data_IF_290859668608
#
_entry.id   IF_290859668608
#
_cell.length_a   1.000
_cell.length_b   1.000
_cell.length_c   1.000
_cell.angle_alpha   90.00
_cell.angle_beta   90.00
_cell.angle_gamma   90.00
#
_symmetry.space_group_name_H-M   'P 1'
#
loop_
_entity.id
_entity.type
_entity.pdbx_description
1 polymer ?
#
# COMPACT_ATOMS: atom_id res chain seq x y z
N UNK A 1 -32.39 -32.68 90.06
CA UNK A 1 -33.60 -32.48 91.08
C UNK A 1 -34.01 -30.78 90.85
N UNK A 2 -35.31 -30.98 91.01
CA UNK A 2 -36.33 -30.31 90.54
C UNK A 2 -35.93 -28.68 90.13
N UNK A 3 -36.95 -28.18 88.82
CA UNK A 3 -38.11 -28.33 88.02
C UNK A 3 -38.82 -27.22 86.72
N UNK A 4 -39.37 -27.61 85.84
CA UNK A 4 -40.52 -26.64 85.91
C UNK A 4 -40.63 -25.57 86.34
N UNK A 5 -41.51 -24.80 85.24
CA UNK A 5 -42.14 -24.14 84.23
C UNK A 5 -42.30 -22.96 83.59
N UNK A 6 -42.67 -22.56 82.63
CA UNK A 6 -43.49 -22.94 81.39
C UNK A 6 -42.96 -21.75 80.16
N UNK A 7 -43.40 -22.37 79.06
CA UNK A 7 -43.95 -21.10 77.72
C UNK A 7 -43.05 -20.20 77.11
N UNK A 8 -43.70 -20.21 75.86
CA UNK A 8 -43.00 -19.68 74.87
C UNK A 8 -43.73 -19.36 73.82
N UNK A 9 -43.54 -18.53 72.32
CA UNK A 9 -42.79 -16.90 72.49
C UNK A 9 -43.31 -16.40 71.56
N UNK A 10 -42.78 -14.96 71.49
CA UNK A 10 -42.48 -14.56 69.75
C UNK A 10 -41.98 -13.16 69.89
N UNK A 11 -40.82 -13.12 69.36
CA UNK A 11 -40.01 -11.96 67.75
C UNK A 11 -40.32 -10.80 68.51
N UNK A 12 -39.29 -9.77 69.06
CA UNK A 12 -39.09 -7.63 68.59
C UNK A 12 -37.79 -8.07 68.04
N UNK A 13 -38.19 -7.19 66.84
CA UNK A 13 -36.78 -6.99 65.85
C UNK A 13 -36.34 -5.81 66.43
N UNK A 14 -34.76 -6.23 65.88
CA UNK A 14 -33.53 -5.36 66.30
C UNK A 14 -32.26 -5.23 65.71
N UNK A 15 -32.93 -3.70 64.66
CA UNK A 15 -31.98 -2.98 63.47
C UNK A 15 -30.19 -3.26 63.69
N UNK A 16 -29.71 -3.84 62.80
CA UNK A 16 -28.08 -3.85 62.75
C UNK A 16 -28.15 -3.14 61.63
N UNK A 17 -26.84 -1.82 61.57
CA UNK A 17 -26.46 -1.09 60.69
C UNK A 17 -25.81 -1.62 60.07
N UNK A 18 -25.73 -1.86 58.76
CA UNK A 18 -25.01 -2.12 57.92
C UNK A 18 -24.24 -1.26 56.95
N UNK A 19 -22.71 -0.53 57.37
CA UNK A 19 -21.97 0.00 56.98
C UNK A 19 -21.80 -0.46 55.74
N UNK A 20 -22.71 -0.45 54.38
CA UNK A 20 -22.40 -0.58 53.18
C UNK A 20 -21.48 0.23 52.39
N UNK A 21 -19.93 -0.54 52.05
CA UNK A 21 -19.07 0.18 51.45
C UNK A 21 -19.46 -0.42 49.99
N UNK A 22 -19.81 1.19 49.03
CA UNK A 22 -20.29 1.35 48.22
C UNK A 22 -19.08 1.29 46.93
N UNK A 23 -18.42 0.12 46.73
CA UNK A 23 -17.52 0.34 45.73
C UNK A 23 -18.04 0.37 44.25
N UNK A 24 -18.06 1.94 44.14
CA UNK A 24 -18.32 2.60 42.87
C UNK A 24 -17.37 1.47 41.48
N UNK A 25 -18.16 0.41 41.44
CA UNK A 25 -17.49 -0.35 39.98
C UNK A 25 -17.75 1.15 38.58
N UNK A 26 -16.53 1.60 38.46
CA UNK A 26 -16.39 2.45 37.27
C UNK A 26 -16.46 1.42 36.41
N UNK A 27 -17.34 0.76 35.94
CA UNK A 27 -17.10 -0.18 34.72
C UNK A 27 -16.50 0.93 33.40
N UNK A 28 -15.47 1.08 33.46
CA UNK A 28 -14.78 1.40 32.30
C UNK A 28 -14.74 0.81 30.97
N UNK A 29 -16.13 1.41 30.01
CA UNK A 29 -16.07 1.40 28.92
C UNK A 29 -15.20 1.17 28.29
N UNK A 30 -14.76 -0.09 27.58
CA UNK A 30 -13.31 0.39 26.57
C UNK A 30 -13.47 1.52 25.96
N UNK A 31 -11.93 2.09 26.47
CA UNK A 31 -11.80 3.78 25.36
C UNK A 31 -11.79 2.71 23.75
N UNK A 32 -13.28 3.34 22.86
CA UNK A 32 -12.72 3.11 21.55
C UNK A 32 -11.63 4.29 21.25
N UNK A 33 -10.56 4.34 21.46
CA UNK A 33 -9.89 5.16 21.19
C UNK A 33 -9.42 3.84 19.13
N UNK A 34 -10.43 3.87 18.97
CA UNK A 34 -10.13 3.85 16.95
C UNK A 34 -10.14 5.42 16.57
N UNK A 35 -9.57 5.55 15.44
CA UNK A 35 -10.03 7.11 14.74
C UNK A 35 -11.41 7.53 14.45
N UNK A 36 -11.13 8.36 14.81
CA UNK A 36 -12.42 9.40 15.43
C UNK A 36 -13.34 9.26 13.67
N UNK A 37 -14.35 8.93 13.37
CA UNK A 37 -14.86 8.77 12.27
C UNK A 37 -15.13 9.99 11.93
N UNK A 38 -14.98 11.16 12.17
CA UNK A 38 -14.86 12.51 11.58
C UNK A 38 -13.52 12.71 11.02
N UNK A 39 -12.48 11.93 10.89
CA UNK A 39 -10.94 12.17 10.11
C UNK A 39 -11.04 11.28 9.11
N UNK A 40 -12.05 10.11 9.14
CA UNK A 40 -12.03 9.56 7.48
C UNK A 40 -13.08 10.25 6.73
N UNK A 41 -12.52 10.67 5.26
CA UNK A 41 -13.19 11.21 4.28
C UNK A 41 -13.32 10.30 2.94
N UNK A 42 -14.41 11.01 2.41
CA UNK A 42 -14.84 9.97 0.90
C UNK A 42 -14.03 10.83 0.16
N UNK A 43 -13.31 9.67 -1.23
CA UNK A 43 -12.13 10.42 -2.13
C UNK A 43 -13.25 10.22 -3.06
N UNK A 44 -13.83 8.70 -3.52
CA UNK A 44 -14.67 8.63 -4.60
C UNK A 44 -15.70 7.13 -3.92
N UNK A 45 -16.85 7.19 -4.38
CA UNK A 45 -17.72 5.58 -4.13
C UNK A 45 -18.81 5.30 -5.27
N UNK A 46 -18.99 4.34 -5.24
CA UNK A 46 -20.06 3.37 -6.71
C UNK A 46 -21.34 4.56 -6.13
N UNK A 47 -21.89 4.70 -7.87
CA UNK A 47 -22.99 5.29 -8.13
C UNK A 47 -22.55 6.67 -8.17
N UNK A 48 -21.24 7.35 -7.67
CA UNK A 48 -21.35 8.67 -7.76
C UNK A 48 -21.07 9.50 -9.25
N UNK A 49 -21.09 10.51 -9.71
CA UNK A 49 -21.07 11.13 -11.28
C UNK A 49 -19.62 11.06 -11.54
N UNK A 50 -19.05 10.26 -12.80
CA UNK A 50 -17.86 10.71 -13.06
C UNK A 50 -17.24 11.34 -14.10
N UNK A 51 -16.33 12.05 -13.67
CA UNK A 51 -15.77 13.23 -14.86
C UNK A 51 -15.93 12.52 -16.36
N UNK A 52 -16.63 13.07 -17.32
CA UNK A 52 -17.04 12.79 -18.27
C UNK A 52 -17.96 12.09 -18.86
N UNK A 53 -19.33 11.45 -18.00
CA UNK A 53 -19.99 10.61 -18.09
C UNK A 53 -20.59 9.65 -17.31
N UNK A 54 -21.75 8.76 -17.01
CA UNK A 54 -21.56 7.79 -15.99
C UNK A 54 -21.38 8.36 -14.82
N UNK A 55 -21.14 7.10 -14.01
CA UNK A 55 -20.90 6.66 -12.35
C UNK A 55 -19.73 5.96 -12.41
N UNK A 56 -19.29 6.02 -11.42
CA UNK A 56 -17.92 4.94 -10.71
C UNK A 56 -18.66 3.66 -10.48
N UNK A 57 -18.32 2.70 -10.93
CA UNK A 57 -18.51 1.30 -10.11
C UNK A 57 -17.95 0.96 -9.19
N UNK A 58 -16.60 0.50 -9.93
CA UNK A 58 -16.07 -0.49 -9.19
C UNK A 58 -14.37 0.57 -9.42
N UNK A 59 -13.87 0.32 -7.66
CA UNK A 59 -12.56 0.78 -7.92
C UNK A 59 -11.35 -0.25 -7.69
N UNK A 60 -11.99 -1.59 -7.65
CA UNK A 60 -10.54 -2.42 -7.77
C UNK A 60 -10.97 -3.65 -8.42
N UNK A 61 -9.65 -4.13 -8.66
CA UNK A 61 -9.74 -5.53 -9.87
C UNK A 61 -9.38 -7.10 -8.93
N UNK A 62 -10.87 -7.53 -9.07
CA UNK A 62 -10.60 -8.95 -8.32
C UNK A 62 -9.42 -9.38 -7.92
N UNK A 63 -8.18 -9.54 -8.73
CA UNK A 63 -7.04 -10.25 -8.86
C UNK A 63 -5.81 -9.06 -8.63
N UNK A 64 -6.02 -8.43 -8.28
CA UNK A 64 -4.88 -6.95 -7.73
C UNK A 64 -5.14 -6.57 -6.75
N UNK A 65 -4.00 -5.79 -6.09
CA UNK A 65 -4.07 -5.02 -4.48
C UNK A 65 -4.66 -3.68 -5.25
N UNK A 66 -5.21 -3.25 -4.72
CA UNK A 66 -6.07 -1.42 -5.46
C UNK A 66 -4.60 -0.32 -4.27
N UNK A 67 -3.96 0.32 -5.02
CA UNK A 67 -3.19 1.45 -4.36
C UNK A 67 -3.75 2.50 -5.40
N UNK A 68 -4.11 3.69 -4.58
CA UNK A 68 -4.26 4.56 -4.89
C UNK A 68 -3.53 6.01 -4.12
N UNK A 69 -1.94 6.48 -4.07
CA UNK A 69 -1.54 7.21 -3.71
C UNK A 69 -1.63 8.46 -3.49
N UNK A 70 -1.49 9.32 -2.38
CA UNK A 70 -2.02 10.14 -1.52
C UNK A 70 -0.73 11.20 -1.37
N UNK A 71 -1.09 12.53 -2.09
CA UNK A 71 0.55 13.49 -1.76
C UNK A 71 -0.30 14.67 -0.73
N UNK A 72 0.72 15.47 -0.21
CA UNK A 72 0.64 16.60 0.87
C UNK A 72 -0.28 17.28 0.90
N UNK A 73 -0.76 17.76 -0.50
CA UNK A 73 -2.14 18.07 -0.77
C UNK A 73 -3.22 17.37 -0.48
N UNK A 74 -2.89 16.72 0.07
CA UNK A 74 -4.30 15.41 -0.11
C UNK A 74 -5.30 15.30 -1.36
N UNK A 75 -4.15 15.50 -2.15
CA UNK A 75 -4.59 15.02 -3.49
C UNK A 75 -4.43 13.46 -3.57
N UNK A 76 -5.93 12.87 -4.82
CA UNK A 76 -5.69 11.11 -4.41
C UNK A 76 -5.71 11.05 -5.97
N UNK A 77 -4.51 9.97 -6.51
CA UNK A 77 -4.63 9.44 -8.02
C UNK A 77 -5.40 8.02 -7.80
N UNK A 78 -6.49 7.18 -8.66
CA UNK A 78 -6.77 6.24 -8.22
C UNK A 78 -7.32 5.93 -9.97
N UNK A 79 -7.69 4.36 -9.82
CA UNK A 79 -8.42 3.90 -11.06
C UNK A 79 -9.74 3.35 -10.70
N UNK A 80 -10.45 3.49 -11.65
CA UNK A 80 -11.97 3.29 -11.29
C UNK A 80 -12.54 2.45 -12.62
N UNK A 81 -13.51 1.53 -12.92
CA UNK A 81 -14.69 1.39 -13.29
C UNK A 81 -15.55 1.89 -13.62
N UNK A 82 -16.54 1.98 -14.49
CA UNK A 82 -17.38 3.59 -15.02
C UNK A 82 -18.81 2.36 -15.40
N UNK A 83 -20.18 2.73 -14.98
CA UNK A 83 -21.12 2.43 -15.69
C UNK A 83 -22.11 3.15 -16.23
N UNK A 84 -22.49 3.13 -17.01
CA UNK A 84 -23.58 4.00 -18.04
C UNK A 84 -22.18 5.19 -18.40
N UNK A 85 -21.30 4.74 -18.90
CA UNK A 85 -20.20 5.60 -19.86
C UNK A 85 -19.94 5.36 -20.97
N UNK A 86 -19.62 5.98 -21.90
CA UNK A 86 -18.73 5.79 -23.26
C UNK A 86 -17.72 5.24 -22.93
N UNK A 87 -16.66 5.42 -21.79
CA UNK A 87 -15.59 4.95 -21.37
C UNK A 87 -16.22 3.68 -20.62
N UNK A 88 -15.04 2.29 -20.29
CA UNK A 88 -15.53 1.85 -19.87
C UNK A 88 -14.86 1.80 -18.55
N UNK A 89 -13.29 2.50 -18.21
CA UNK A 89 -12.58 2.42 -16.87
C UNK A 89 -11.43 3.44 -17.07
N UNK A 90 -11.02 3.96 -16.07
CA UNK A 90 -10.28 5.24 -16.34
C UNK A 90 -9.12 5.79 -15.41
N UNK A 91 -8.50 6.62 -15.23
CA UNK A 91 -7.66 7.04 -14.26
C UNK A 91 -8.03 8.49 -13.28
N UNK A 92 -8.35 8.66 -12.57
CA UNK A 92 -8.85 10.08 -11.78
C UNK A 92 -7.84 10.31 -10.96
N UNK A 93 -7.79 12.45 -11.27
CA UNK A 93 -7.56 12.59 -9.36
C UNK A 93 -8.49 13.54 -8.69
N UNK A 94 -8.59 12.96 -7.84
CA UNK A 94 -9.70 13.28 -6.76
C UNK A 94 -8.32 14.75 -6.11
N UNK A 95 -8.61 15.73 -5.97
CA UNK A 95 -8.45 16.84 -4.86
C UNK A 95 -9.65 17.86 -4.18
N UNK A 96 -9.93 17.70 -2.59
CA UNK A 96 -11.13 18.11 -2.27
C UNK A 96 -12.09 17.18 -2.54
N UNK A 97 -13.31 18.32 -2.61
CA UNK A 97 -14.19 17.37 -3.23
C UNK A 97 -14.81 17.27 -4.54
N UNK A 98 -13.48 18.08 -5.70
CA UNK A 98 -13.51 17.69 -7.02
C UNK A 98 -12.42 16.49 -7.50
N UNK A 99 -13.40 15.83 -8.80
CA UNK A 99 -12.31 14.68 -9.44
C UNK A 99 -12.39 15.13 -10.43
N UNK A 100 -10.60 15.32 -11.33
CA UNK A 100 -10.72 15.68 -12.57
C UNK A 100 -10.35 14.06 -13.19
N UNK A 101 -10.83 14.17 -14.78
CA UNK A 101 -10.25 12.95 -15.58
C UNK A 101 -8.82 13.37 -15.65
N UNK A 102 -7.99 12.42 -15.39
CA UNK A 102 -6.61 12.27 -15.71
C UNK A 102 -6.83 11.58 -17.37
N UNK A 103 -6.86 10.11 -17.26
CA UNK A 103 -7.13 9.37 -18.44
C UNK A 103 -8.11 8.49 -18.50
N UNK A 104 -8.89 8.03 -20.10
CA UNK A 104 -10.42 7.19 -19.70
C UNK A 104 -9.82 6.44 -21.12
N UNK A 105 -11.04 4.86 -20.86
CA UNK A 105 -10.73 3.83 -22.58
C UNK A 105 -11.80 4.98 -23.25
N UNK A 106 -10.83 4.78 -24.62
CA UNK A 106 -11.27 5.67 -25.58
C UNK A 106 -10.02 6.93 -26.06
N UNK A 107 -9.54 7.90 -24.67
CA UNK A 107 -8.87 8.92 -25.11
C UNK A 107 -7.93 8.97 -25.89
N UNK A 108 -7.39 9.77 -26.90
CA UNK A 108 -6.25 9.53 -27.52
C UNK A 108 -5.17 9.67 -26.97
N UNK A 109 -4.34 8.46 -27.50
CA UNK A 109 -3.21 8.30 -26.82
C UNK A 109 -2.11 9.02 -27.53
N UNK A 110 -0.83 9.30 -26.73
CA UNK A 110 0.26 9.80 -27.33
C UNK A 110 1.19 8.91 -28.20
N UNK A 111 1.04 9.09 -29.69
CA UNK A 111 1.86 8.75 -31.06
C UNK A 111 0.81 8.11 -31.68
N UNK A 112 -0.69 8.02 -31.22
CA UNK A 112 -1.93 7.09 -32.26
C UNK A 112 -2.55 6.37 -31.63
N UNK A 113 -3.27 6.51 -31.82
CA UNK A 113 -4.84 5.26 -31.90
C UNK A 113 -5.59 5.78 -30.19
N UNK A 114 -6.23 4.78 -29.51
CA UNK A 114 -6.98 5.35 -28.37
C UNK A 114 -6.06 4.19 -27.15
N UNK A 115 -6.28 5.01 -26.02
CA UNK A 115 -6.51 4.27 -24.82
C UNK A 115 -7.27 3.39 -24.83
N UNK A 116 -7.01 1.41 -24.24
CA UNK A 116 -8.21 0.95 -24.29
C UNK A 116 -8.25 -0.07 -23.16
N UNK A 117 -7.62 0.13 -22.28
CA UNK A 117 -7.36 -0.16 -20.85
C UNK A 117 -6.45 0.20 -20.20
N UNK A 118 -6.64 0.06 -18.90
CA UNK A 118 -5.68 -0.04 -17.67
C UNK A 118 -6.03 -0.95 -16.71
N UNK A 119 -6.82 -1.93 -16.57
CA UNK A 119 -7.11 -2.71 -15.42
C UNK A 119 -6.06 -4.14 -15.67
N UNK A 120 -4.77 -4.27 -16.04
CA UNK A 120 -3.57 -4.93 -16.49
C UNK A 120 -2.82 -4.56 -15.52
N UNK A 121 -2.61 -3.27 -14.74
CA UNK A 121 -2.06 -2.52 -13.83
C UNK A 121 -2.62 -1.17 -13.58
N UNK A 122 -3.43 -1.52 -12.63
CA UNK A 122 -4.31 -0.27 -12.63
C UNK A 122 -3.75 0.65 -11.39
N UNK A 123 -2.43 0.71 -10.66
CA UNK A 123 -1.73 1.53 -9.93
C UNK A 123 -1.53 2.37 -10.41
N UNK A 124 -1.77 3.74 -9.97
CA UNK A 124 -0.97 5.00 -10.58
C UNK A 124 -0.08 5.20 -9.73
N UNK A 125 0.81 6.46 -10.23
CA UNK A 125 1.52 7.04 -9.29
C UNK A 125 1.15 8.61 -9.00
N UNK A 126 1.57 9.10 -8.35
CA UNK A 126 1.37 10.67 -8.05
C UNK A 126 2.46 11.13 -7.46
N UNK A 127 3.14 12.34 -7.70
CA UNK A 127 3.76 13.48 -7.04
C UNK A 127 3.16 14.56 -6.61
N UNK A 128 3.80 15.32 -5.65
CA UNK A 128 3.85 16.50 -4.68
C UNK A 128 2.92 17.60 -5.59
N UNK A 129 3.57 17.15 -7.14
CA UNK A 129 2.89 18.45 -7.81
C UNK A 129 1.83 18.12 -8.54
N UNK A 130 0.92 17.21 -8.29
CA UNK A 130 0.15 16.38 -9.74
C UNK A 130 0.05 16.17 -10.14
N UNK A 131 1.04 15.35 -10.88
CA UNK A 131 1.34 14.91 -11.75
C UNK A 131 1.27 13.44 -11.80
N UNK A 132 0.27 12.98 -12.87
CA UNK A 132 -0.23 10.77 -12.68
C UNK A 132 0.62 10.48 -13.65
N UNK A 133 1.51 9.52 -13.17
CA UNK A 133 2.06 8.65 -14.45
C UNK A 133 1.16 7.37 -13.85
N UNK A 134 0.89 6.61 -14.98
CA UNK A 134 0.11 5.09 -14.74
C UNK A 134 0.48 4.49 -16.64
N UNK A 135 -0.07 3.04 -16.20
CA UNK A 135 0.30 2.12 -17.60
C UNK A 135 -1.02 1.68 -17.68
N UNK A 136 -0.91 1.66 -19.51
CA UNK A 136 -2.30 1.65 -20.33
C UNK A 136 -2.30 0.87 -21.50
N UNK A 137 -3.21 -0.15 -22.41
CA UNK A 137 -3.29 -0.45 -22.99
C UNK A 137 -3.52 0.81 -24.25
N UNK A 138 -3.13 0.33 -25.55
CA UNK A 138 -3.40 1.42 -26.89
C UNK A 138 -3.58 0.45 -27.86
N UNK A 139 -5.22 0.77 -28.33
CA UNK A 139 -5.77 0.36 -29.40
C UNK A 139 -5.58 1.34 -30.83
N UNK A 140 -5.84 0.72 -32.21
CA UNK A 140 -5.34 1.22 -33.16
C UNK A 140 -4.19 1.75 -33.69
N UNK A 141 -3.23 1.75 -32.68
CA UNK A 141 -2.05 2.97 -33.02
C UNK A 141 -1.30 1.77 -33.95
N UNK A 142 0.58 2.11 -33.23
CA UNK A 142 1.64 1.52 -33.71
C UNK A 142 2.29 0.50 -32.39
N UNK A 143 1.41 0.79 -31.10
CA UNK A 143 2.09 -0.05 -30.23
C UNK A 143 0.60 -0.35 -29.36
N UNK A 144 0.52 -1.42 -28.76
CA UNK A 144 -0.32 -2.30 -27.81
C UNK A 144 -0.39 -2.07 -26.07
N UNK A 145 0.45 -1.12 -25.70
CA UNK A 145 0.84 -0.47 -24.44
C UNK A 145 1.79 0.41 -24.16
N UNK A 146 1.22 0.95 -23.22
CA UNK A 146 2.64 2.28 -22.78
C UNK A 146 2.21 2.95 -21.28
N UNK A 147 3.79 3.17 -21.01
CA UNK A 147 3.35 4.27 -19.56
C UNK A 147 3.16 5.22 -19.89
N UNK A 148 1.98 6.33 -19.27
CA UNK A 148 2.10 7.40 -19.75
C UNK A 148 2.14 8.33 -18.45
N UNK A 149 2.64 9.60 -18.84
CA UNK A 149 2.75 10.91 -17.92
C UNK A 149 1.76 11.74 -17.92
N UNK A 150 0.46 12.25 -16.71
CA UNK A 150 -0.45 13.43 -17.15
C UNK A 150 0.79 14.22 -16.15
N UNK A 151 0.80 15.56 -17.09
CA UNK A 151 1.56 16.66 -15.69
C UNK A 151 1.31 17.93 -16.86
N UNK A 152 0.70 19.01 -15.87
CA UNK A 152 0.06 19.96 -16.60
C UNK A 152 -0.87 20.52 -17.14
N UNK A 153 -1.53 19.06 -17.17
CA UNK A 153 -3.11 18.89 -17.95
C UNK A 153 -2.63 18.18 -19.68
N UNK A 154 -1.25 18.03 -19.38
CA UNK A 154 -0.80 17.67 -21.12
C UNK A 154 -0.39 16.11 -20.35
N UNK A 155 -0.95 14.90 -21.26
CA UNK A 155 -0.25 13.60 -21.24
C UNK A 155 0.85 13.01 -22.21
N UNK A 156 1.99 12.63 -22.41
CA UNK A 156 2.77 12.28 -23.06
C UNK A 156 3.34 10.99 -22.81
N UNK A 157 3.52 10.17 -23.16
CA UNK A 157 4.80 9.00 -23.53
C UNK A 157 5.39 8.65 -22.59
N UNK A 158 5.83 7.84 -22.08
CA UNK A 158 7.19 7.25 -20.77
C UNK A 158 8.21 6.59 -21.50
N UNK A 159 7.07 4.99 -21.91
CA UNK A 159 7.53 4.17 -22.58
C UNK A 159 6.54 3.86 -23.80
N UNK A 160 6.58 3.08 -24.29
CA UNK A 160 5.59 1.91 -25.20
C UNK A 160 6.32 0.69 -25.71
N UNK A 161 5.12 -0.13 -25.46
CA UNK A 161 5.76 -1.35 -26.43
C UNK A 161 5.90 -1.54 -27.84
N UNK A 162 6.99 -2.80 -28.42
CA UNK A 162 7.88 -1.98 -29.32
C UNK A 162 8.69 -0.93 -29.52
N UNK A 163 9.09 -0.15 -28.25
CA UNK A 163 9.78 0.94 -28.70
C UNK A 163 11.32 0.31 -28.44
N UNK A 164 12.55 1.15 -28.50
CA UNK A 164 13.96 0.32 -28.12
C UNK A 164 14.09 0.86 -26.70
N UNK A 165 14.84 -0.25 -26.52
CA UNK A 165 15.27 -0.32 -24.79
C UNK A 165 16.24 -0.60 -24.50
N UNK A 166 16.79 1.13 -24.15
CA UNK A 166 18.48 1.32 -24.21
C UNK A 166 19.30 0.69 -23.47
N UNK A 167 20.21 0.34 -23.40
CA UNK A 167 21.49 -0.39 -22.03
C UNK A 167 21.55 -2.41 -22.76
N UNK A 168 20.35 -2.82 -23.59
CA UNK A 168 20.29 -3.82 -24.20
C UNK A 168 19.91 -4.14 -25.56
N UNK A 169 21.35 -4.52 -26.09
CA UNK A 169 21.70 -4.88 -27.39
C UNK A 169 20.70 -5.53 -28.10
N UNK A 170 19.81 -4.37 -29.35
CA UNK A 170 18.85 -4.94 -30.57
C UNK A 170 17.79 -4.74 -29.41
N UNK A 171 17.36 -4.83 -27.90
CA UNK A 171 16.24 -4.77 -27.15
C UNK A 171 14.88 -3.80 -27.76
N UNK A 172 13.89 -4.37 -27.40
CA UNK A 172 12.29 -3.70 -27.60
C UNK A 172 11.43 -4.24 -26.66
N UNK A 173 10.74 -3.22 -25.85
CA UNK A 173 9.66 -3.46 -25.12
C UNK A 173 8.68 -3.82 -25.01
N UNK A 174 8.27 -5.42 -24.75
CA UNK A 174 7.15 -6.30 -24.87
C UNK A 174 6.47 -6.35 -23.33
N UNK A 175 6.52 -6.07 -22.43
CA UNK A 175 5.40 -5.48 -21.11
C UNK A 175 5.97 -4.07 -20.67
N UNK A 176 5.42 -3.43 -20.06
CA UNK A 176 5.09 -2.23 -19.25
C UNK A 176 4.73 -2.73 -17.95
N UNK A 177 4.89 -2.42 -16.43
CA UNK A 177 4.60 -2.57 -15.52
C UNK A 177 4.34 -1.39 -15.32
N UNK A 178 2.99 -1.15 -13.80
CA UNK A 178 2.91 -0.04 -13.20
C UNK A 178 4.32 0.64 -13.03
N UNK A 179 4.35 2.04 -12.70
CA UNK A 179 4.93 3.04 -13.21
C UNK A 179 5.33 3.62 -11.27
N UNK A 180 6.65 4.22 -11.00
CA UNK A 180 6.86 4.89 -9.69
C UNK A 180 7.24 6.16 -10.35
N UNK A 181 7.20 7.03 -9.90
CA UNK A 181 7.07 8.54 -10.06
C UNK A 181 7.76 9.30 -9.02
N UNK A 182 8.65 10.39 -8.77
CA UNK A 182 8.92 11.53 -8.43
C UNK A 182 8.45 12.69 -8.63
N UNK A 183 8.52 13.87 -7.65
CA UNK A 183 8.59 15.45 -7.32
C UNK A 183 9.25 15.96 -9.18
N UNK A 184 10.42 15.08 -9.79
CA UNK A 184 11.11 15.88 -10.95
C UNK A 184 10.37 15.54 -11.90
N UNK A 185 9.22 14.63 -12.31
CA UNK A 185 8.39 14.04 -13.11
C UNK A 185 9.12 13.10 -13.61
N UNK A 186 10.13 12.47 -13.13
CA UNK A 186 11.37 11.34 -13.18
C UNK A 186 10.33 9.78 -13.09
N UNK A 187 10.41 9.26 -13.88
CA UNK A 187 9.84 7.76 -14.12
C UNK A 187 10.42 6.46 -13.93
N UNK A 188 10.43 6.08 -12.89
CA UNK A 188 11.14 4.33 -12.97
C UNK A 188 9.96 3.54 -13.01
N UNK A 189 10.04 2.33 -13.70
CA UNK A 189 9.44 1.30 -14.15
C UNK A 189 10.05 -0.13 -14.53
N UNK A 190 9.42 -1.26 -14.16
CA UNK A 190 9.95 -2.33 -14.86
C UNK A 190 9.26 -2.83 -16.03
N UNK A 191 10.37 -3.36 -16.97
CA UNK A 191 9.57 -4.13 -18.16
C UNK A 191 10.35 -5.43 -18.78
N UNK A 192 9.37 -5.78 -19.27
CA UNK A 192 10.17 -7.14 -19.84
C UNK A 192 10.49 -6.41 -21.58
N UNK A 193 11.69 -6.96 -21.49
CA UNK A 193 12.06 -6.56 -22.97
C UNK A 193 12.45 -7.12 -23.86
N UNK A 194 12.45 -7.75 -25.35
CA UNK A 194 12.51 -8.94 -26.34
C UNK A 194 13.77 -8.54 -26.57
N UNK A 195 14.60 -9.55 -26.72
CA UNK A 195 16.25 -9.15 -27.42
C UNK A 195 16.26 -10.69 -28.49
N UNK A 196 16.28 -10.91 -29.51
CA UNK A 196 16.33 -11.56 -30.40
C UNK A 196 14.89 -12.56 -30.20
N UNK A 197 15.00 -13.83 -29.82
CA UNK A 197 14.66 -15.07 -29.30
C UNK A 197 14.15 -14.58 -27.63
N UNK A 198 15.08 -14.03 -26.69
CA UNK A 198 14.88 -13.94 -25.44
C UNK A 198 14.26 -12.97 -25.01
N UNK A 199 13.53 -13.04 -23.94
CA UNK A 199 12.96 -11.78 -23.26
C UNK A 199 13.08 -11.91 -21.51
N UNK A 200 13.37 -10.62 -21.36
CA UNK A 200 14.64 -10.63 -20.19
C UNK A 200 13.62 -9.44 -19.74
N UNK A 201 13.90 -9.75 -18.24
CA UNK A 201 13.17 -8.02 -17.25
C UNK A 201 14.46 -6.96 -17.27
N UNK A 202 13.59 -6.02 -16.86
CA UNK A 202 14.94 -4.57 -16.84
C UNK A 202 14.03 -3.62 -16.34
N UNK A 203 15.06 -2.85 -15.06
CA UNK A 203 14.62 -1.66 -14.47
C UNK A 203 14.36 -0.22 -15.14
N UNK A 204 14.31 0.56 -15.25
CA UNK A 204 14.26 1.60 -16.50
C UNK A 204 13.94 3.12 -15.54
N UNK A 205 14.72 3.92 -15.72
CA UNK A 205 14.78 5.54 -15.22
C UNK A 205 14.20 6.24 -16.59
N UNK A 206 13.22 7.28 -16.29
CA UNK A 206 13.20 7.98 -17.85
C UNK A 206 13.46 9.36 -17.02
N UNK A 207 14.62 10.05 -16.68
CA UNK A 207 15.35 11.58 -16.52
C UNK A 207 15.05 12.29 -17.54
N UNK A 208 13.44 13.04 -17.61
CA UNK A 208 13.26 14.15 -18.57
C UNK A 208 13.05 13.55 -19.83
N UNK A 209 14.15 13.64 -20.90
CA UNK A 209 14.36 13.09 -22.02
C UNK A 209 14.75 11.89 -21.98
N UNK A 210 16.02 11.60 -20.93
CA UNK A 210 17.23 10.58 -21.02
C UNK A 210 16.23 9.34 -20.42
N UNK A 211 16.28 8.27 -21.24
CA UNK A 211 16.18 6.74 -20.74
C UNK A 211 17.12 6.16 -20.74
N UNK A 212 16.80 5.49 -19.58
CA UNK A 212 18.87 4.35 -18.79
C UNK A 212 18.29 3.49 -18.09
N UNK A 213 18.52 2.41 -18.63
CA UNK A 213 18.37 0.80 -17.94
C UNK A 213 19.03 0.94 -16.60
N UNK A 214 18.53 0.66 -15.49
CA UNK A 214 19.29 0.65 -14.02
C UNK A 214 19.58 -0.67 -14.07
N UNK A 215 19.12 -1.32 -13.78
CA UNK A 215 19.43 -2.72 -13.87
C UNK A 215 18.50 -4.24 -15.11
N UNK A 216 19.36 -5.24 -15.58
CA UNK A 216 18.86 -5.69 -16.44
C UNK A 216 18.65 -7.53 -15.34
N UNK A 217 18.21 -8.57 -15.86
CA UNK A 217 18.51 -9.92 -15.76
C UNK A 217 19.82 -10.15 -16.17
N UNK A 218 20.58 -10.93 -15.79
CA UNK A 218 22.16 -11.39 -16.12
C UNK A 218 23.01 -10.18 -15.89
N UNK A 219 22.60 -8.85 -15.21
CA UNK A 219 23.45 -7.94 -14.58
C UNK A 219 24.04 -8.29 -13.80
N UNK A 220 25.49 -8.25 -13.21
CA UNK A 220 26.34 -8.86 -12.12
C UNK A 220 25.26 -7.95 -10.58
N UNK A 221 25.04 -9.04 -9.86
CA UNK A 221 24.66 -8.48 -8.44
C UNK A 221 25.65 -8.04 -7.58
N UNK A 222 25.48 -7.01 -6.89
CA UNK A 222 25.93 -7.19 -5.38
C UNK A 222 25.97 -8.12 -4.59
N UNK A 223 27.34 -8.49 -4.29
CA UNK A 223 27.72 -9.76 -3.53
C UNK A 223 27.87 -10.83 -4.29
N UNK A 224 27.76 -10.50 -5.43
CA UNK A 224 27.87 -11.97 -6.32
C UNK A 224 27.19 -12.73 -7.54
N UNK A 225 26.64 -13.55 -7.56
CA UNK A 225 25.79 -13.64 -8.62
C UNK A 225 25.43 -12.97 -10.09
N UNK A 226 24.02 -13.14 -10.62
CA UNK A 226 23.61 -12.37 -11.77
C UNK A 226 22.02 -12.10 -11.05
N UNK A 227 21.21 -10.84 -11.32
CA UNK A 227 20.10 -10.83 -11.29
C UNK A 227 19.20 -11.74 -12.01
N UNK A 228 18.03 -12.02 -11.51
CA UNK A 228 17.45 -13.09 -12.14
C UNK A 228 15.75 -12.76 -12.17
N UNK A 229 15.58 -11.64 -11.63
CA UNK A 229 14.38 -11.48 -11.63
C UNK A 229 13.80 -10.25 -10.64
N UNK A 230 12.74 -9.39 -11.29
CA UNK A 230 12.83 -7.91 -10.20
C UNK A 230 11.10 -7.57 -9.41
N UNK A 231 11.32 -6.98 -8.22
CA UNK A 231 9.69 -6.82 -7.79
C UNK A 231 9.91 -5.00 -8.77
N UNK A 232 8.48 -4.54 -8.62
CA UNK A 232 8.25 -3.31 -9.16
C UNK A 232 9.23 -1.98 -8.42
N UNK A 233 9.86 -1.26 -9.03
CA UNK A 233 11.12 0.07 -8.56
C UNK A 233 9.94 1.27 -7.24
N UNK A 234 10.58 1.20 -6.41
CA UNK A 234 10.18 2.53 -6.07
C UNK A 234 11.07 3.85 -6.34
N UNK A 235 10.68 5.22 -6.24
CA UNK A 235 11.73 5.94 -6.77
C UNK A 235 11.48 6.97 -6.10
N UNK A 236 12.87 7.99 -5.50
CA UNK A 236 12.45 9.00 -5.01
C UNK A 236 12.91 10.70 -5.54
N UNK A 237 12.94 11.35 -4.54
CA UNK A 237 13.32 13.01 -5.52
C UNK A 237 14.43 13.12 -5.71
N UNK A 238 15.50 12.26 -5.14
CA UNK A 238 16.52 12.20 -5.71
C UNK A 238 17.20 11.53 -7.12
N UNK A 239 15.95 10.80 -7.06
CA UNK A 239 16.65 9.94 -8.44
C UNK A 239 16.76 8.50 -8.23
N UNK A 240 16.97 8.18 -7.07
CA UNK A 240 17.24 6.86 -6.43
C UNK A 240 16.09 6.07 -6.59
N UNK A 241 16.76 4.95 -7.34
CA UNK A 241 15.15 3.13 -7.59
C UNK A 241 15.83 2.34 -6.61
N UNK A 242 14.69 2.28 -5.56
CA UNK A 242 14.84 0.73 -4.88
C UNK A 242 14.03 -0.06 -5.42
N UNK A 243 14.28 -1.20 -5.49
CA UNK A 243 13.66 -2.57 -5.86
C UNK A 243 14.14 -4.16 -4.94
N UNK A 244 13.42 -4.69 -4.94
CA UNK A 244 13.60 -5.97 -4.44
C UNK A 244 14.28 -6.86 -6.08
N UNK A 245 14.83 -7.93 -5.32
CA UNK A 245 15.59 -8.72 -6.98
C UNK A 245 15.77 -10.67 -5.88
N UNK A 246 15.78 -11.01 -7.48
CA UNK A 246 16.00 -12.46 -7.13
C UNK A 246 17.44 -12.67 -7.78
N UNK A 247 18.24 -13.43 -7.15
CA UNK A 247 20.11 -13.30 -7.75
C UNK A 247 20.28 -14.71 -8.15
N UNK A 248 20.79 -15.19 -9.17
CA UNK A 248 21.41 -16.72 -9.41
C UNK A 248 22.80 -16.55 -9.36
N UNK A 249 23.18 -17.91 -9.16
CA UNK A 249 24.48 -18.03 -8.74
C UNK A 249 25.26 -17.67 -7.36
N UNK A 250 24.45 -17.75 -6.19
CA UNK A 250 24.85 -17.54 -5.00
C UNK A 250 23.90 -17.82 -4.12
N UNK A 251 24.67 -18.64 -3.33
CA UNK A 251 24.01 -19.02 -1.51
C UNK A 251 22.44 -18.47 -1.21
N UNK A 252 22.72 -17.24 -1.32
CA UNK A 252 21.69 -16.14 -1.07
C UNK A 252 20.76 -16.04 -2.23
N UNK A 253 19.37 -16.10 -2.28
CA UNK A 253 18.98 -15.76 -3.20
C UNK A 253 18.28 -14.91 -3.94
N UNK A 254 18.75 -13.53 -3.40
CA UNK A 254 18.17 -12.43 -3.41
C UNK A 254 17.87 -11.67 -2.51
N UNK A 255 17.19 -10.08 -2.35
CA UNK A 255 17.99 -9.27 -1.50
C UNK A 255 16.67 -8.10 -1.97
N UNK A 256 16.73 -6.85 -0.75
CA UNK A 256 16.47 -5.68 -1.57
C UNK A 256 17.66 -5.05 -1.81
N UNK A 257 17.56 -3.85 -3.17
CA UNK A 257 18.71 -3.12 -3.57
C UNK A 257 18.17 -1.94 -3.90
N UNK A 258 19.02 -1.04 -3.73
CA UNK A 258 18.95 0.47 -3.79
C UNK A 258 20.10 0.74 -5.62
N UNK A 259 19.31 1.80 -6.06
CA UNK A 259 20.64 2.31 -7.30
C UNK A 259 20.34 3.52 -7.43
N UNK A 260 21.67 4.17 -7.75
CA UNK A 260 21.67 5.91 -7.90
C UNK A 260 23.27 5.78 -8.96
N UNK A 261 23.09 7.17 -8.99
CA UNK A 261 24.49 7.68 -9.97
C UNK A 261 25.77 7.22 -9.22
N UNK A 262 26.42 6.02 -8.15
CA UNK A 262 27.02 5.54 -7.86
C UNK A 262 26.98 4.22 -8.23
N UNK A 263 26.22 3.50 -8.69
CA UNK A 263 25.91 1.97 -9.15
C UNK A 263 24.53 1.75 -8.20
N UNK A 264 24.84 0.30 -8.32
CA UNK A 264 23.51 -0.43 -7.65
C UNK A 264 24.05 -1.06 -5.82
N UNK A 265 23.53 -1.09 -5.08
CA UNK A 265 24.02 -1.90 -3.72
C UNK A 265 22.90 -2.74 -2.90
N UNK A 266 23.30 -3.70 -2.73
CA UNK A 266 22.55 -4.63 -1.40
C UNK A 266 22.38 -3.32 -0.13
N UNK A 267 20.91 -3.62 0.06
CA UNK A 267 20.17 -3.12 1.86
C UNK A 267 20.70 -4.30 2.28
N UNK A 268 19.87 -5.50 2.41
CA UNK A 268 20.04 -6.64 3.00
C UNK A 268 19.63 -7.77 1.64
N UNK A 269 20.40 -9.00 1.92
CA UNK A 269 20.17 -10.24 1.19
C UNK A 269 19.30 -10.86 2.02
N UNK A 270 19.04 -12.12 0.89
CA UNK A 270 18.27 -13.32 2.14
C UNK A 270 19.52 -14.24 2.45
N UNK A 271 19.53 -14.73 3.75
CA UNK A 271 20.25 -15.40 4.46
C UNK A 271 21.12 -14.25 5.56
N UNK A 272 20.92 -13.33 5.47
CA UNK A 272 21.95 -12.41 6.23
C UNK A 272 20.79 -12.41 7.64
N UNK A 273 21.92 -12.21 9.03
CA UNK A 273 20.91 -12.20 9.90
C UNK A 273 19.72 -11.22 10.50
N UNK A 274 18.75 -11.62 10.66
CA UNK A 274 18.01 -10.67 11.63
C UNK A 274 17.53 -9.75 12.71
N UNK A 275 17.28 -8.83 13.26
CA UNK A 275 17.73 -8.08 14.76
C UNK A 275 16.86 -9.00 15.49
N UNK A 276 15.52 -10.07 14.77
CA UNK A 276 15.04 -10.97 15.68
C UNK A 276 15.23 -12.24 15.62
N UNK A 277 16.41 -12.07 15.41
CA UNK A 277 17.41 -13.78 15.23
C UNK A 277 17.03 -14.15 13.97
N UNK A 278 17.37 -15.35 13.58
CA UNK A 278 17.62 -16.24 12.68
C UNK A 278 18.20 -15.64 11.34
N UNK A 279 17.48 -15.87 9.90
CA UNK A 279 17.68 -15.01 8.79
C UNK A 279 16.78 -14.74 7.93
N UNK A 280 16.86 -13.68 7.37
CA UNK A 280 15.88 -13.13 5.84
C UNK A 280 15.93 -14.61 5.15
N UNK A 281 14.53 -14.82 4.46
CA UNK A 281 14.17 -16.07 3.98
C UNK A 281 13.58 -15.49 2.11
N UNK A 282 12.92 -14.36 2.32
CA UNK A 282 12.07 -13.63 1.52
C UNK A 282 11.46 -12.33 1.67
N UNK A 283 11.25 -11.27 0.84
CA UNK A 283 11.10 -10.07 1.06
C UNK A 283 9.96 -10.07 0.22
N UNK A 284 9.10 -8.99 0.41
CA UNK A 284 7.92 -8.46 -0.31
C UNK A 284 8.16 -8.13 -1.62
N UNK A 285 7.41 -7.97 -2.65
CA UNK A 285 7.61 -7.61 -4.40
C UNK A 285 7.57 -6.54 -4.41
N UNK A 286 7.02 -5.37 -3.97
CA UNK A 286 6.72 -4.02 -3.84
C UNK A 286 7.54 -3.59 -2.46
N UNK A 287 8.39 -2.27 -2.51
CA UNK A 287 9.15 -2.13 -1.08
C UNK A 287 8.67 -0.45 -1.11
N UNK A 288 8.78 0.55 -0.59
CA UNK A 288 8.42 1.21 -0.47
C UNK A 288 9.86 2.31 0.01
N UNK A 289 10.01 3.25 -0.98
CA UNK A 289 11.20 4.40 -0.67
C UNK A 289 10.44 6.23 -0.37
N UNK A 290 11.65 6.37 0.15
CA UNK A 290 11.15 7.83 0.81
C UNK A 290 12.22 8.95 0.08
N UNK A 291 12.08 9.96 0.60
CA UNK A 291 13.18 11.29 0.13
C UNK A 291 14.26 11.64 0.75
N UNK A 292 13.67 10.25 2.28
CA UNK A 292 14.95 10.37 3.21
C UNK A 292 16.47 8.91 2.50
N UNK A 293 15.43 8.29 1.55
CA UNK A 293 16.36 7.55 1.10
C UNK A 293 16.14 6.40 2.35
N UNK A 294 15.23 6.28 3.11
CA UNK A 294 14.87 5.16 4.07
C UNK A 294 13.74 4.17 3.04
N UNK A 295 13.67 2.95 3.24
CA UNK A 295 13.27 1.66 2.46
C UNK A 295 12.57 0.49 3.49
N UNK A 296 11.33 0.63 3.47
CA UNK A 296 10.41 -0.29 3.98
C UNK A 296 10.34 -1.26 2.90
N UNK A 297 10.10 -2.62 3.36
CA UNK A 297 9.64 -3.76 3.26
C UNK A 297 9.07 -4.94 4.43
N UNK A 298 8.36 -5.86 3.57
CA UNK A 298 7.76 -6.87 4.55
C UNK A 298 8.71 -8.11 4.57
N UNK A 299 9.44 -9.19 5.34
CA UNK A 299 10.46 -10.19 5.33
C UNK A 299 9.59 -11.56 5.43
N UNK A 300 9.59 -12.33 5.33
CA UNK A 300 9.66 -13.43 5.73
C UNK A 300 10.99 -14.46 6.56
N UNK A 301 11.01 -14.72 7.80
CA UNK A 301 12.11 -14.89 8.21
C UNK A 301 12.17 -16.65 8.11
N UNK A 302 13.37 -17.18 8.72
CA UNK A 302 13.85 -18.65 8.67
C UNK A 302 14.49 -18.76 9.89
N UNK A 303 13.96 -19.54 11.25
CA UNK A 303 15.08 -19.57 12.48
C UNK A 303 14.94 -18.31 13.36
N UNK A 304 13.94 -17.23 12.67
CA UNK A 304 13.71 -16.42 13.64
C UNK A 304 12.39 -16.89 15.04
N UNK A 305 12.39 -15.64 15.86
CA UNK A 305 11.12 -16.19 16.87
C UNK A 305 9.74 -15.92 16.38
N UNK A 306 9.40 -15.38 15.34
CA UNK A 306 8.25 -14.75 14.62
C UNK A 306 8.73 -15.75 12.58
N UNK A 307 7.40 -15.46 12.13
CA UNK A 307 7.66 -16.04 10.60
C UNK A 307 7.74 -15.03 9.84
N UNK A 308 7.51 -13.43 9.60
CA UNK A 308 7.34 -12.66 9.28
C UNK A 308 7.46 -11.15 10.00
N UNK A 309 7.85 -9.78 9.52
CA UNK A 309 7.91 -9.19 10.06
C UNK A 309 8.02 -7.80 9.35
N UNK A 310 7.59 -6.50 9.61
CA UNK A 310 7.45 -5.31 8.67
C UNK A 310 8.94 -4.22 9.00
N UNK A 311 9.66 -4.49 8.04
CA UNK A 311 11.19 -3.53 8.21
C UNK A 311 11.36 -2.49 7.72
N UNK A 312 12.06 -1.60 8.36
CA UNK A 312 12.53 -0.14 8.19
C UNK A 312 14.02 -0.19 7.59
N UNK A 313 14.89 -0.12 6.96
CA UNK A 313 16.06 0.72 6.49
C UNK A 313 16.42 1.61 6.37
N UNK A 314 17.12 2.45 7.41
CA UNK A 314 17.63 3.86 7.37
C UNK A 314 19.11 3.58 7.81
N UNK A 315 19.82 4.69 6.71
CA UNK A 315 21.61 4.58 7.05
C UNK A 315 21.99 3.23 7.12
N UNK A 316 21.93 2.47 6.64
CA UNK A 316 21.87 1.05 5.88
C UNK A 316 22.11 0.02 7.42
N UNK A 317 20.80 0.58 8.48
CA UNK A 317 20.95 0.06 9.23
C UNK A 317 19.14 -0.67 9.19
N UNK A 318 19.06 -2.21 9.71
CA UNK A 318 17.55 -2.47 10.08
C UNK A 318 17.18 -2.12 10.88
N UNK A 319 15.89 -1.91 11.04
CA UNK A 319 14.83 -1.44 12.46
C UNK A 319 13.58 -2.59 11.93
N UNK A 320 13.58 -3.09 13.18
CA UNK A 320 11.77 -3.65 13.12
C UNK A 320 10.70 -2.81 13.27
N UNK A 321 9.65 -2.63 12.50
CA UNK A 321 8.75 -1.43 12.77
C UNK A 321 7.51 -2.76 12.96
N UNK A 322 7.30 -3.49 12.86
CA UNK A 322 6.23 -4.19 13.73
C UNK A 322 6.70 -5.96 13.47
N UNK A 323 6.61 -7.09 14.41
CA UNK A 323 6.37 -8.31 13.88
C UNK A 323 5.02 -9.01 14.12
N UNK A 324 4.77 -10.49 13.87
CA UNK A 324 4.00 -11.18 14.08
C UNK A 324 4.58 -11.60 15.63
N UNK A 325 2.51 -12.12 16.20
CA UNK A 325 3.01 -12.38 17.01
C UNK A 325 3.10 -11.18 18.38
N UNK A 326 3.43 -10.27 18.00
CA UNK A 326 3.24 -9.31 19.00
C UNK A 326 1.93 -8.29 19.15
N UNK A 327 2.14 -7.62 20.32
CA UNK A 327 0.96 -7.29 20.59
C UNK A 327 0.27 -6.24 19.53
N UNK A 328 -1.42 -5.84 19.18
CA UNK A 328 -1.53 -4.96 18.21
C UNK A 328 -2.46 -3.75 19.39
N UNK A 329 -2.21 -2.62 18.80
CA UNK A 329 -2.37 -1.21 19.68
C UNK A 329 -4.12 -1.31 20.54
N UNK A 330 -5.02 -1.89 19.97
CA UNK A 330 -5.93 -2.29 20.56
C UNK A 330 -6.73 -3.88 20.90
N UNK A 331 -5.43 -4.04 21.50
CA UNK A 331 -5.77 -5.84 21.73
C UNK A 331 -5.36 -6.83 20.78
N UNK A 332 -5.24 -8.16 21.20
CA UNK A 332 -4.97 -9.18 20.01
C UNK A 332 -3.64 -9.51 19.39
N UNK A 333 -3.12 -10.44 18.82
CA UNK A 333 -1.98 -9.92 18.38
C UNK A 333 -2.08 -10.05 16.91
N UNK A 334 -0.46 -9.78 16.44
CA UNK A 334 -0.78 -9.83 14.57
C UNK A 334 -0.01 -11.19 14.26
N UNK A 335 -0.98 -11.56 13.23
CA UNK A 335 -1.29 -12.93 12.79
C UNK A 335 -0.80 -12.80 11.31
N UNK A 336 -0.89 -11.82 10.23
CA UNK A 336 -0.80 -11.70 8.84
C UNK A 336 -0.18 -10.43 8.77
N UNK A 337 0.49 -10.23 7.58
CA UNK A 337 1.03 -8.76 7.31
C UNK A 337 0.07 -8.72 6.06
N UNK A 338 -0.11 -7.87 5.13
CA UNK A 338 -0.76 -7.67 4.04
C UNK A 338 0.68 -7.68 2.94
N UNK A 339 0.31 -7.45 2.12
CA UNK A 339 1.53 -7.27 0.63
C UNK A 339 2.71 -6.61 0.46
N UNK A 340 2.37 -5.40 1.13
CA UNK A 340 2.81 -4.16 0.53
C UNK A 340 3.10 -2.58 1.85
N UNK A 341 3.94 -2.61 2.58
CA UNK A 341 4.04 -1.44 3.38
C UNK A 341 4.27 -0.53 2.79
N UNK A 342 3.89 1.02 3.26
CA UNK A 342 3.61 2.04 2.42
C UNK A 342 4.57 3.16 3.28
N UNK A 343 5.07 4.18 3.01
CA UNK A 343 6.61 4.90 3.93
C UNK A 343 6.66 6.33 4.23
N UNK A 344 6.08 6.85 5.00
CA UNK A 344 5.75 8.17 4.71
C UNK A 344 7.33 9.35 5.27
N UNK A 345 7.29 10.18 5.49
CA UNK A 345 8.79 11.23 4.94
C UNK A 345 9.48 10.89 6.55
N UNK A 346 9.01 11.11 7.59
CA UNK A 346 9.88 10.86 9.01
C UNK A 346 10.14 9.24 9.27
N UNK A 347 10.00 8.26 8.38
CA UNK A 347 10.08 7.13 8.88
C UNK A 347 9.00 6.22 9.33
N UNK A 348 7.82 7.31 9.16
CA UNK A 348 6.60 6.24 9.63
C UNK A 348 5.87 5.46 8.73
N UNK A 349 5.84 3.99 9.02
CA UNK A 349 5.19 3.11 8.39
C UNK A 349 3.61 2.80 8.20
N UNK A 350 2.98 2.58 7.01
CA UNK A 350 1.75 2.19 7.09
C UNK A 350 1.88 0.48 6.50
N UNK A 351 0.81 -0.50 7.10
CA UNK A 351 0.29 -1.56 6.75
C UNK A 351 -0.78 -1.60 6.84
N UNK A 352 -1.32 -2.72 6.54
CA UNK A 352 -2.65 -4.30 6.34
C UNK A 352 -1.90 -5.51 7.71
N UNK A 353 -2.49 -5.37 8.28
CA UNK A 353 -2.54 -6.81 9.13
C UNK A 353 -3.99 -7.41 9.31
N UNK A 354 -4.04 -8.21 9.59
CA UNK A 354 -4.89 -9.83 9.99
C UNK A 354 -4.44 -9.48 11.79
N UNK A 355 -5.19 -9.74 12.80
CA UNK A 355 -5.04 -9.75 14.53
C UNK A 355 -6.20 -11.00 15.05
N UNK A 356 -5.34 -11.62 15.96
CA UNK A 356 -6.13 -12.65 16.39
C UNK A 356 -6.38 -12.17 17.31
N UNK A 357 -7.17 -12.82 18.05
CA UNK A 357 -7.89 -12.46 19.31
C UNK A 357 -8.36 -10.97 19.89
N UNK A 358 -8.32 -10.03 18.31
CA UNK A 358 -8.88 -9.00 18.69
C UNK A 358 -10.27 -8.89 18.59
N UNK A 359 -10.91 -8.02 18.74
CA UNK A 359 -12.13 -7.06 18.67
C UNK A 359 -12.09 -6.73 17.26
N UNK A 360 -11.30 -6.83 16.22
CA UNK A 360 -11.58 -6.47 15.10
C UNK A 360 -10.32 -7.73 14.48
N UNK A 361 -10.74 -8.07 13.26
CA UNK A 361 -10.15 -9.43 12.51
C UNK A 361 -9.31 -8.39 11.45
N UNK A 362 -9.04 -7.48 10.84
CA UNK A 362 -8.19 -6.43 9.59
C UNK A 362 -8.10 -5.56 10.00
N UNK A 363 -7.17 -4.78 9.75
CA UNK A 363 -7.14 -3.47 9.98
C UNK A 363 -5.62 -2.93 9.09
N UNK A 364 -5.96 -1.98 9.21
CA UNK A 364 -4.70 -0.71 8.67
C UNK A 364 -4.01 -0.17 9.61
N UNK A 365 -3.14 -0.13 9.87
CA UNK A 365 -1.60 0.49 10.99
C UNK A 365 -1.06 1.44 10.26
N UNK A 366 -0.57 2.60 11.28
CA UNK A 366 0.77 3.65 11.24
C UNK A 366 1.20 3.22 12.20
N UNK A 367 2.87 3.20 12.18
CA UNK A 367 4.06 2.60 12.66
C UNK A 367 4.73 4.09 12.79
N UNK A 368 4.65 4.50 13.25
CA UNK A 368 5.24 6.57 13.51
C UNK A 368 6.24 6.58 15.24
N UNK A 369 7.63 7.16 14.70
CA UNK A 369 8.44 7.24 15.80
C UNK A 369 8.39 5.86 16.96
N UNK A 370 8.01 4.78 16.61
CA UNK A 370 7.92 3.27 17.11
C UNK A 370 6.64 2.96 18.00
N UNK A 371 5.36 3.97 17.74
CA UNK A 371 4.72 3.97 18.19
C UNK A 371 3.30 3.34 17.40
N UNK A 372 2.91 2.23 17.25
CA UNK A 372 1.92 1.68 16.56
C UNK A 372 0.65 2.13 16.62
N UNK A 373 -0.57 2.91 15.93
CA UNK A 373 -1.58 3.00 16.05
C UNK A 373 -2.60 2.49 15.13
N UNK A 374 -3.64 2.39 15.41
CA UNK A 374 -4.81 1.86 14.56
C UNK A 374 -5.42 2.84 13.16
N UNK A 375 -5.25 2.67 12.22
CA UNK A 375 -5.67 3.72 10.91
C UNK A 375 -7.44 3.79 10.69
N UNK A 376 -7.96 2.84 10.10
CA UNK A 376 -8.99 2.47 10.39
C UNK A 376 -9.40 0.31 10.34
N UNK A 377 -10.54 0.29 10.74
CA UNK A 377 -10.46 -1.38 10.68
C UNK A 377 -11.63 -1.38 10.10
N UNK A 378 -11.68 -2.89 9.91
CA UNK A 378 -12.98 -3.78 9.91
C UNK A 378 -14.23 -3.39 11.08
N UNK A 379 -15.51 -3.01 10.75
CA UNK A 379 -16.72 -2.41 11.15
C UNK A 379 -16.74 -0.59 11.18
N UNK A 380 -15.48 -0.20 11.32
CA UNK A 380 -15.59 1.20 11.39
C UNK A 380 -16.80 2.08 10.92
N UNK A 381 -17.13 3.39 11.24
CA UNK A 381 -17.96 3.57 9.95
C UNK A 381 -17.38 4.39 9.16
N UNK A 382 -18.19 4.45 8.25
CA UNK A 382 -17.70 5.51 7.02
C UNK A 382 -18.41 6.41 6.64
N UNK A 383 -17.82 7.39 5.88
CA UNK A 383 -18.94 8.52 5.19
C UNK A 383 -20.07 7.88 4.82
N UNK A 384 -21.10 8.83 4.40
CA UNK A 384 -22.29 8.50 4.17
C UNK A 384 -23.03 7.24 4.79
N UNK A 385 -22.62 7.02 5.64
CA UNK A 385 -23.53 6.35 6.63
C UNK A 385 -23.34 4.57 6.44
N UNK A 386 -22.47 3.84 5.83
CA UNK A 386 -22.11 2.19 5.90
C UNK A 386 -20.56 2.25 6.76
N UNK A 387 -20.19 0.52 6.76
CA UNK A 387 -19.38 0.50 7.39
C UNK A 387 -17.92 -0.60 6.47
N UNK A 388 -16.94 0.13 7.12
CA UNK A 388 -16.21 -1.22 6.33
C UNK A 388 -16.36 -2.27 6.35
N UNK A 389 -16.63 -3.31 5.56
CA UNK A 389 -17.01 -4.81 5.69
C UNK A 389 -15.88 -5.31 5.20
N UNK A 390 -14.88 -4.71 3.89
CA UNK A 390 -13.97 -5.36 3.28
C UNK A 390 -12.68 -4.59 2.99
N UNK A 391 -11.41 -4.74 3.61
CA UNK A 391 -10.57 -4.08 2.09
C UNK A 391 -10.76 -4.55 0.94
N UNK A 392 -11.17 -5.82 0.46
CA UNK A 392 -10.56 -6.65 -0.72
C UNK A 392 -9.87 -7.50 -0.40
N UNK A 393 -9.45 -8.21 -1.31
CA UNK A 393 -9.02 -9.63 -1.11
C UNK A 393 -7.05 -9.39 -0.85
N UNK A 394 -6.35 -8.36 -1.44
CA UNK A 394 -5.84 -8.41 -1.30
C UNK A 394 -5.56 -6.60 -0.91
N UNK A 395 -5.46 -6.50 0.52
CA UNK A 395 -5.80 -5.37 1.20
C UNK A 395 -4.34 -4.52 1.29
N UNK A 396 -4.40 -3.25 0.98
CA UNK A 396 -3.13 -2.20 0.57
C UNK A 396 -3.43 -1.38 1.12
N UNK A 397 -3.17 -0.18 1.84
CA UNK A 397 -3.03 1.30 1.47
C UNK A 397 -2.21 2.09 0.85
N UNK A 398 -2.05 3.31 1.10
CA UNK A 398 -0.98 4.50 0.63
C UNK A 398 -0.97 5.68 1.72
N UNK A 399 0.50 5.93 2.06
CA UNK A 399 0.48 6.50 3.38
C UNK A 399 1.76 7.72 2.34
N UNK A 400 1.29 9.04 2.73
CA UNK A 400 1.55 10.42 1.98
C UNK A 400 2.86 10.58 2.77
N UNK A 401 3.67 11.54 2.29
CA UNK A 401 4.75 11.86 3.30
C UNK A 401 4.32 13.03 4.06
N UNK A 402 3.33 13.63 4.52
CA UNK A 402 2.68 14.08 5.21
C UNK A 402 1.77 13.44 6.50
N UNK A 403 1.66 11.79 6.04
CA UNK A 403 1.04 10.90 7.17
C UNK A 403 -0.53 11.36 6.26
N UNK A 404 -1.24 11.29 5.70
CA UNK A 404 -2.28 11.18 5.08
C UNK A 404 -2.42 9.31 4.83
N UNK A 405 -3.33 8.74 5.26
CA UNK A 405 -3.44 7.43 4.42
C UNK A 405 -4.60 7.22 3.79
N UNK A 406 -4.56 6.56 2.70
CA UNK A 406 -5.83 5.93 1.67
C UNK A 406 -5.82 4.33 1.58
N UNK A 407 -7.11 4.24 1.76
CA UNK A 407 -7.51 2.67 1.87
C UNK A 407 -8.95 2.87 1.00
N UNK A 408 -8.90 1.48 0.40
CA UNK A 408 -10.47 1.08 -0.24
C UNK A 408 -11.42 0.18 0.82
N UNK A 409 -12.61 0.21 0.07
CA UNK A 409 -13.75 -0.41 0.96
C UNK A 409 -14.14 -1.25 -0.14
N UNK A 410 -14.74 -2.56 -0.25
CA UNK A 410 -15.49 -3.28 -0.99
C UNK A 410 -16.46 -3.86 -0.59
N UNK A 411 -17.61 -4.10 -0.99
CA UNK A 411 -18.36 -4.86 -0.21
C UNK A 411 -18.33 -6.08 0.30
N UNK A 412 -19.12 -6.99 0.92
CA UNK A 412 -18.94 -8.86 1.51
C UNK A 412 -19.18 -9.09 -0.23
N UNK A 413 -19.36 -10.87 -0.21
CA UNK A 413 -19.77 -11.17 -0.88
C UNK A 413 -21.76 -11.45 -1.03
N UNK A 414 -21.84 -11.07 0.17
CA UNK A 414 -23.72 -11.15 0.37
C UNK A 414 -24.07 -9.24 -0.21
N UNK A 415 -22.96 -8.26 -0.44
CA UNK A 415 -23.26 -7.38 -0.74
C UNK A 415 -23.65 -6.13 -0.03
N UNK A 416 -22.63 -6.36 1.76
CA UNK A 416 -22.92 -5.57 2.66
C UNK A 416 -21.67 -4.80 2.59
N UNK A 417 -21.78 -3.56 3.01
CA UNK A 417 -20.72 -2.34 3.09
C UNK A 417 -20.89 -1.40 2.00
N UNK A 418 -19.78 -0.38 2.46
CA UNK A 418 -19.65 0.95 1.33
C UNK A 418 -18.31 0.17 0.03
N UNK A 419 -18.94 0.53 -1.47
CA UNK A 419 -17.71 0.22 -2.12
C UNK A 419 -17.15 1.63 -2.68
N UNK A 420 -15.63 1.91 -2.17
CA UNK A 420 -15.37 2.99 -2.55
C UNK A 420 -13.51 3.33 -1.88
N UNK A 421 -13.71 4.49 -1.99
CA UNK A 421 -12.24 5.04 -1.84
C UNK A 421 -11.91 6.51 -0.63
N UNK A 422 -11.30 6.35 0.64
CA UNK A 422 -11.46 6.34 1.10
C UNK A 422 -10.08 7.20 1.49
N UNK A 423 -9.83 8.46 2.42
CA UNK A 423 -8.87 9.16 2.76
C UNK A 423 -8.68 9.35 4.47
N UNK A 424 -8.07 8.58 5.32
CA UNK A 424 -7.80 9.76 6.65
C UNK A 424 -6.46 10.84 6.31
N UNK A 425 -7.33 11.78 7.12
CA UNK A 425 -6.28 13.15 7.34
C UNK A 425 -4.91 12.58 8.40
N UNK A 426 -3.96 13.08 8.06
CA UNK A 426 -2.68 13.03 9.26
C UNK A 426 -3.39 13.56 10.47
N UNK A 427 -3.10 13.08 11.11
CA UNK A 427 -2.99 13.71 13.01
C UNK A 427 -2.57 14.87 12.70
N UNK A 428 -3.34 15.76 13.64
CA UNK A 428 -2.97 17.28 14.33
C UNK A 428 -1.26 16.74 15.33
N UNK A 429 -0.64 17.73 14.71
CA UNK A 429 0.60 17.59 15.22
C UNK A 429 1.04 18.43 16.53
#
# INVERSE_FOLDING_TARGET
>A
MLRQLAEAPQLACGSAIAIGLATLVVAHAPATIGSDASTIRQVAVAGQAAPGGGSFEHFSIEWLPVVAPVNDRGQVAFFATLLRSAASEGIFLASGSSITKIAVDGDRAPGGGTLSGFGKHPIPALNAHGSVAFAAAVAGGTTVEGIFLSSRGRLRSVAVAGGPAPGIASGTFAVLDAPALNDRDYVAFLASVRRGREQVEAIYLRAGRALTKVVAQGDPAPAGGTFAGFGPPALNGQGTVAFAAVVEGRAAPGGVFVADTSGVRMLVGAGDESPLGGIYAKFSERIALNDAGMVAFTAVLKGARVAQAVMLVEADRVRVVSALDEPAPEGGTFSHFGPWPSLGRAGAVGFTASVDRAAVGVAAFVVDRGRASRAVALGDALPAGGRLTSFGLYPAISLSPGGAVTFTSAPTATGEGVEGLFVIAPAPR
#
